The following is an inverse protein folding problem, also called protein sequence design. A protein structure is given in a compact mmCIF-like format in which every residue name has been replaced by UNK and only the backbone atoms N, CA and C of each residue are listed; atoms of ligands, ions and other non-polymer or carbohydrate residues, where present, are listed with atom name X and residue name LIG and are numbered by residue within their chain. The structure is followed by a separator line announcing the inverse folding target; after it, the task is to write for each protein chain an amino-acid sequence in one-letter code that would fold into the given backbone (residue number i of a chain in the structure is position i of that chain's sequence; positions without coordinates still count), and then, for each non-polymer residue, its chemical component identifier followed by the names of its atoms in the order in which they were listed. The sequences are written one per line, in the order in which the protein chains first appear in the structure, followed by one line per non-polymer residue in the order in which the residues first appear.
data_IF_506238878414
#
_entry.id   IF_506238878414
#
_cell.length_a   1.000
_cell.length_b   1.000
_cell.length_c   1.000
_cell.angle_alpha   90.00
_cell.angle_beta   90.00
_cell.angle_gamma   90.00
#
_symmetry.space_group_name_H-M   'P 1'
#
loop_
_entity.id
_entity.type
_entity.pdbx_description
1 polymer ?
#
# COMPACT_ATOMS: atom_id res chain seq x y z
N UNK A 1 4.21 8.35 -8.52
CA UNK A 1 3.05 8.27 -8.46
C UNK A 1 3.32 8.39 -6.80
N UNK A 2 2.05 8.39 -5.86
CA UNK A 2 1.29 8.90 -4.79
C UNK A 2 0.94 7.39 -4.05
N UNK A 3 1.74 6.94 -2.87
CA UNK A 3 1.23 5.58 -2.40
C UNK A 3 0.19 6.33 -0.85
N UNK A 4 -1.03 6.16 -0.71
CA UNK A 4 -1.70 6.64 0.15
C UNK A 4 -1.46 5.40 1.62
N UNK A 5 -1.16 6.29 2.60
CA UNK A 5 -0.87 5.48 3.78
C UNK A 5 -2.45 5.10 4.10
N UNK A 6 -2.36 3.83 5.51
CA UNK A 6 -3.55 3.73 6.35
C UNK A 6 -4.66 5.09 6.81
N UNK A 7 -3.92 6.07 7.50
CA UNK A 7 -4.28 7.01 7.43
C UNK A 7 -5.30 8.26 6.89
N UNK A 8 -4.79 7.73 5.70
CA UNK A 8 -5.77 8.59 4.32
C UNK A 8 -7.05 7.65 4.01
N UNK A 9 -7.60 7.01 4.86
CA UNK A 9 -8.60 6.06 4.49
C UNK A 9 -9.54 5.83 5.82
N UNK A 10 -9.07 5.97 6.90
CA UNK A 10 -10.00 5.82 7.90
C UNK A 10 -10.06 4.05 7.85
N UNK A 11 -10.95 3.83 9.05
CA UNK A 11 -11.12 2.06 9.35
C UNK A 11 -12.16 1.78 9.14
N UNK A 12 -13.45 2.27 8.60
CA UNK A 12 -14.87 2.30 8.57
C UNK A 12 -15.18 2.90 7.41
N UNK A 13 -16.66 2.69 6.73
CA UNK A 13 -16.90 3.37 5.97
C UNK A 13 -17.24 4.84 5.85
N UNK A 14 -17.62 5.38 7.31
CA UNK A 14 -17.79 6.51 7.56
C UNK A 14 -16.72 7.77 7.72
N UNK A 15 -15.98 6.71 8.69
CA UNK A 15 -14.17 7.33 8.60
C UNK A 15 -13.92 7.63 7.47
N UNK A 16 -13.92 6.77 6.35
CA UNK A 16 -12.98 6.58 5.27
C UNK A 16 -13.91 7.73 4.19
N UNK A 17 -15.15 8.49 4.15
CA UNK A 17 -15.76 8.96 3.58
C UNK A 17 -15.17 10.68 3.89
N UNK A 18 -14.67 10.77 4.96
CA UNK A 18 -14.39 11.79 5.72
C UNK A 18 -12.62 11.92 5.41
N UNK A 19 -12.25 10.64 5.85
CA UNK A 19 -10.89 10.94 5.69
C UNK A 19 -10.26 10.99 4.35
N UNK A 20 -10.92 10.78 3.04
CA UNK A 20 -11.21 10.78 2.02
C UNK A 20 -11.13 12.33 1.09
N UNK A 21 -12.17 12.87 2.08
CA UNK A 21 -11.75 14.54 1.89
C UNK A 21 -10.94 14.80 1.67
N UNK A 22 -10.06 14.97 3.35
CA UNK A 22 -8.76 15.72 3.42
C UNK A 22 -7.75 15.10 2.06
N UNK A 23 -8.14 13.89 1.67
CA UNK A 23 -6.65 13.40 0.86
C UNK A 23 -7.35 13.90 -0.04
N UNK A 24 -8.35 13.99 -0.85
CA UNK A 24 -9.30 14.40 -2.40
C UNK A 24 -8.31 15.88 -2.59
N UNK A 25 -8.58 16.40 -1.27
CA UNK A 25 -8.12 18.07 -1.25
C UNK A 25 -6.53 18.08 -1.46
N UNK A 26 -5.52 17.54 -0.75
CA UNK A 26 -4.10 17.21 -0.99
C UNK A 26 -3.76 16.61 -2.25
N UNK A 27 -4.34 15.81 -2.82
CA UNK A 27 -3.87 15.20 -4.13
C UNK A 27 -3.90 16.31 -5.05
N UNK A 28 -5.36 16.75 -5.01
CA UNK A 28 -5.90 17.85 -6.30
C UNK A 28 -4.61 19.58 -6.10
N UNK A 29 -4.32 19.68 -4.72
CA UNK A 29 -2.94 20.68 -4.79
C UNK A 29 -1.25 20.35 -5.46
N UNK A 30 -1.63 19.09 -5.31
CA UNK A 30 -0.34 18.12 -6.49
C UNK A 30 -0.73 18.42 -7.23
N UNK A 31 -1.63 18.44 -8.28
CA UNK A 31 -1.79 18.48 -9.78
C UNK A 31 -1.67 19.83 -10.02
N UNK A 32 -2.92 21.06 -8.93
CA UNK A 32 -2.36 22.45 -9.30
C UNK A 32 -1.12 22.69 -9.23
N UNK A 33 -0.17 22.49 -8.68
CA UNK A 33 1.03 22.17 -9.21
C UNK A 33 1.76 21.92 -10.25
N UNK A 34 1.00 21.30 -11.79
CA UNK A 34 1.41 20.73 -12.53
C UNK A 34 1.69 19.58 -12.70
N UNK A 35 1.71 18.44 -11.56
CA UNK A 35 2.12 16.79 -11.27
C UNK A 35 0.69 16.41 -12.35
N UNK A 36 1.19 15.61 -12.68
CA UNK A 36 0.17 14.24 -13.44
C UNK A 36 1.16 13.17 -12.10
N UNK A 37 -0.62 12.79 -11.62
CA UNK A 37 -0.38 11.74 -10.52
C UNK A 37 -0.65 10.28 -10.85
N UNK A 38 -0.61 9.16 -10.01
CA UNK A 38 -1.24 8.14 -10.30
C UNK A 38 -1.00 7.33 -8.82
N UNK A 39 -2.57 7.44 -8.61
CA UNK A 39 -2.70 7.27 -6.55
C UNK A 39 -2.64 5.44 -6.63
N UNK A 40 -1.96 4.85 -5.96
CA UNK A 40 -2.21 3.82 -5.00
C UNK A 40 -2.48 4.11 -3.15
N UNK A 41 -2.73 2.67 -3.13
CA UNK A 41 -3.18 2.51 -1.82
C UNK A 41 -2.74 1.52 -0.60
N UNK A 42 -2.59 1.64 0.56
CA UNK A 42 -3.39 0.34 1.38
C UNK A 42 -4.57 0.04 1.42
N UNK A 43 -4.69 -1.16 2.02
CA UNK A 43 -6.22 -1.57 2.43
C UNK A 43 -6.28 -2.21 3.58
N UNK A 44 -5.47 -2.55 4.79
CA UNK A 44 -5.25 -3.47 5.73
C UNK A 44 -6.62 -3.42 6.31
N UNK A 45 -7.14 -2.23 7.27
CA UNK A 45 -8.25 -2.13 7.87
C UNK A 45 -9.71 -2.62 7.30
N UNK A 46 -9.50 -2.30 5.97
CA UNK A 46 -10.62 -2.81 5.12
C UNK A 46 -11.01 -3.83 4.54
N UNK A 47 -9.58 -4.96 4.38
CA UNK A 47 -9.74 -5.80 3.59
C UNK A 47 -10.30 -6.57 4.66
N UNK A 48 -9.70 -6.47 6.52
CA UNK A 48 -9.67 -6.80 7.45
C UNK A 48 -10.99 -7.05 7.95
N UNK A 49 -12.18 -5.96 7.53
CA UNK A 49 -13.16 -6.11 8.14
C UNK A 49 -13.97 -6.57 7.15
N UNK A 50 -13.83 -7.03 5.44
CA UNK A 50 -14.64 -7.54 4.75
C UNK A 50 -14.39 -9.05 5.12
N UNK A 51 -13.29 -9.87 5.67
CA UNK A 51 -12.59 -10.99 6.13
C UNK A 51 -13.45 -11.42 6.98
N UNK A 52 -13.69 -10.47 8.23
CA UNK A 52 -14.68 -10.72 8.81
C UNK A 52 -15.49 -11.01 8.49
N UNK A 53 -16.58 -9.75 8.27
CA UNK A 53 -17.93 -10.21 7.76
C UNK A 53 -17.74 -11.16 7.08
N UNK A 54 -17.50 -12.16 6.33
CA UNK A 54 -17.46 -13.49 5.81
C UNK A 54 -17.24 -14.62 6.76
N UNK A 55 -16.28 -14.14 7.59
CA UNK A 55 -16.16 -15.56 8.28
C UNK A 55 -17.30 -15.25 9.54
N UNK A 56 -17.78 -14.20 9.72
CA UNK A 56 -19.30 -14.13 10.70
C UNK A 56 -20.49 -14.41 9.99
N UNK A 57 -20.51 -14.34 8.65
CA UNK A 57 -21.52 -14.64 7.89
C UNK A 57 -21.50 -16.44 7.74
N UNK A 58 -20.40 -16.59 7.68
CA UNK A 58 -19.83 -18.37 7.43
C UNK A 58 -20.65 -18.91 8.78
N UNK A 59 -19.90 -18.88 10.06
CA UNK A 59 -20.33 -19.26 11.28
C UNK A 59 -21.56 -19.32 11.21
N UNK A 60 -22.60 -17.97 11.33
CA UNK A 60 -23.66 -17.59 11.02
C UNK A 60 -25.03 -18.11 10.68
N UNK A 61 -24.81 -18.54 9.40
CA UNK A 61 -25.69 -18.98 7.97
C UNK A 61 -24.93 -19.44 7.20
N UNK A 62 -23.97 -19.93 7.32
CA UNK A 62 -23.85 -20.79 6.65
C UNK A 62 -23.03 -20.43 4.92
N UNK A 63 -22.56 -19.19 4.64
CA UNK A 63 -22.14 -18.28 4.00
C UNK A 63 -20.60 -18.99 3.30
N UNK A 64 -20.35 -19.09 2.08
CA UNK A 64 -19.07 -20.14 1.53
C UNK A 64 -17.81 -18.38 2.11
N UNK A 65 -16.56 -19.47 3.02
CA UNK A 65 -15.09 -18.22 2.78
C UNK A 65 -15.17 -17.81 2.05
N UNK A 66 -15.15 -16.44 2.25
CA UNK A 66 -14.15 -15.37 0.89
C UNK A 66 -12.89 -15.77 1.10
N UNK A 67 -12.44 -16.08 0.41
CA UNK A 67 -10.77 -15.96 -0.10
C UNK A 67 -9.91 -14.54 -0.02
N UNK A 68 -8.81 -14.51 0.75
CA UNK A 68 -7.67 -13.09 0.93
C UNK A 68 -7.76 -12.84 -0.95
N UNK A 69 -7.55 -12.86 -2.07
CA UNK A 69 -8.08 -12.34 -2.88
C UNK A 69 -8.68 -12.02 -3.50
N UNK A 70 -10.01 -12.53 -3.04
CA UNK A 70 -10.98 -11.93 -3.77
C UNK A 70 -11.58 -10.71 -2.53
N UNK A 71 -11.53 -10.83 -1.35
CA UNK A 71 -11.20 -9.69 -0.03
C UNK A 71 -10.40 -9.02 -0.72
N UNK A 72 -9.38 -8.97 -1.20
CA UNK A 72 -8.47 -7.94 -1.68
C UNK A 72 -9.16 -7.22 -2.78
N UNK A 73 -9.82 -7.69 -4.20
CA UNK A 73 -10.92 -7.36 -4.97
C UNK A 73 -11.57 -6.26 -4.81
N UNK A 74 -12.49 -6.98 -3.30
CA UNK A 74 -13.36 -5.97 -3.22
C UNK A 74 -13.05 -4.56 -2.63
N UNK A 75 -11.94 -5.01 -2.03
CA UNK A 75 -11.26 -4.22 -1.07
C UNK A 75 -10.69 -2.82 -2.35
N UNK A 76 -10.38 -3.46 -3.09
CA UNK A 76 -9.97 -1.91 -4.60
C UNK A 76 -11.34 -1.53 -4.92
N UNK A 77 -11.96 -1.81 -4.79
CA UNK A 77 -13.62 -1.67 -5.49
C UNK A 77 -14.36 -0.55 -4.57
N UNK A 78 -14.67 -0.90 -3.28
CA UNK A 78 -14.82 -0.64 -2.13
C UNK A 78 -13.76 1.18 -1.60
N UNK A 79 -12.34 0.79 -1.56
CA UNK A 79 -11.25 2.26 -1.37
C UNK A 79 -11.82 2.94 -2.62
N UNK A 80 -11.54 2.49 -3.95
CA UNK A 80 -11.38 3.36 -5.02
C UNK A 80 -12.71 4.01 -5.47
N UNK A 81 -14.08 3.90 -5.03
CA UNK A 81 -15.03 3.96 -4.92
C UNK A 81 -15.48 5.12 -4.29
N UNK A 82 -14.69 5.30 -3.12
CA UNK A 82 -14.99 6.49 -2.26
C UNK A 82 -13.64 7.57 -2.70
N UNK A 83 -12.52 7.12 -3.04
CA UNK A 83 -11.26 7.85 -3.63
C UNK A 83 -11.80 8.61 -4.78
N UNK A 84 -12.34 7.87 -6.00
CA UNK A 84 -13.48 8.41 -6.75
C UNK A 84 -14.53 9.57 -6.67
N UNK A 85 -14.89 9.38 -5.97
CA UNK A 85 -15.92 10.48 -5.19
C UNK A 85 -15.56 11.47 -4.68
N UNK A 86 -14.38 11.44 -3.83
CA UNK A 86 -13.82 12.26 -2.91
C UNK A 86 -12.76 13.23 -3.95
N UNK A 87 -12.50 12.83 -4.72
CA UNK A 87 -11.80 13.57 -5.91
C UNK A 87 -12.63 14.00 -6.52
N UNK A 88 -14.05 13.62 -7.47
CA UNK A 88 -15.22 13.81 -8.41
C UNK A 88 -15.52 14.97 -7.52
N UNK A 89 -15.69 15.02 -5.72
CA UNK A 89 -16.67 16.36 -5.04
C UNK A 89 -15.14 17.49 -5.26
N UNK A 90 -13.84 17.46 -5.03
CA UNK A 90 -13.24 18.38 -4.73
C UNK A 90 -12.75 19.11 -6.33
N UNK A 91 -12.73 18.18 -7.39
CA UNK A 91 -12.58 18.24 -8.82
C UNK A 91 -14.01 19.49 -8.97
N UNK A 92 -14.51 19.93 -8.98
CA UNK A 92 -16.09 20.08 -8.67
C UNK A 92 -15.97 21.72 -7.71
N UNK A 93 -15.41 21.82 -6.86
CA UNK A 93 -15.45 22.39 -5.92
C UNK A 93 -14.49 23.36 -7.13
N UNK A 94 -13.54 22.78 -7.20
CA UNK A 94 -12.65 23.99 -8.09
C UNK A 94 -12.87 24.34 -9.86
N UNK A 95 -14.03 24.11 -9.77
CA UNK A 95 -14.28 24.20 -11.07
C UNK A 95 -13.03 23.25 -11.99
N UNK A 96 -12.97 22.00 -11.55
CA UNK A 96 -11.89 21.31 -12.90
C UNK A 96 -13.13 20.11 -13.70
N UNK A 97 -12.76 19.84 -14.63
CA UNK A 97 -13.63 18.45 -15.45
C UNK A 97 -12.38 18.05 -15.69
N UNK A 98 -11.44 17.18 -14.97
CA UNK A 98 -10.51 15.97 -14.94
C UNK A 98 -11.59 14.77 -14.86
N UNK A 99 -11.04 13.58 -14.88
CA UNK A 99 -11.42 12.01 -14.92
C UNK A 99 -11.14 11.39 -14.37
N UNK A 100 -11.67 10.91 -13.03
CA UNK A 100 -10.78 9.62 -12.37
C UNK A 100 -11.03 8.16 -12.29
N UNK A 101 -10.28 7.18 -12.52
CA UNK A 101 -10.50 6.05 -12.89
C UNK A 101 -10.05 4.90 -11.63
N UNK A 102 -11.00 4.07 -11.44
CA UNK A 102 -10.11 2.88 -10.42
C UNK A 102 -9.81 1.56 -11.30
N UNK A 103 -8.39 1.48 -11.33
CA UNK A 103 -8.65 -0.10 -12.16
C UNK A 103 -8.18 -1.22 -11.26
N UNK A 104 -9.47 -2.01 -11.13
CA UNK A 104 -9.14 -3.73 -10.83
C UNK A 104 -7.61 -3.86 -10.66
N UNK A 105 -6.62 -4.34 -10.13
CA UNK A 105 -5.33 -4.78 -10.53
C UNK A 105 -4.73 -6.28 -9.84
N UNK A 106 -4.19 -6.72 -10.43
CA UNK A 106 -3.24 -7.98 -9.73
C UNK A 106 -1.65 -7.64 -10.11
N UNK A 107 -1.29 -8.30 -9.45
CA UNK A 107 -0.18 -8.32 -9.53
C UNK A 107 0.64 -9.40 -9.36
N UNK A 108 1.56 -9.60 -10.28
CA UNK A 108 2.24 -11.64 -10.49
C UNK A 108 3.36 -11.10 -9.76
N UNK A 109 3.40 -12.40 -8.75
CA UNK A 109 4.39 -12.75 -7.93
C UNK A 109 4.99 -14.45 -8.82
N UNK A 110 6.06 -14.33 -8.11
CA UNK A 110 7.20 -15.63 -7.92
C UNK A 110 6.55 -16.92 -7.37
N UNK A 111 5.65 -17.79 -7.70
CA UNK A 111 5.20 -19.14 -6.61
C UNK A 111 6.07 -19.95 -5.82
N UNK A 112 7.34 -19.45 -6.04
CA UNK A 112 8.44 -20.13 -5.53
C UNK A 112 9.10 -19.07 -4.57
N UNK A 113 8.20 -17.52 -4.31
CA UNK A 113 8.77 -16.62 -3.39
C UNK A 113 9.07 -17.20 -1.93
N UNK A 114 10.40 -17.20 -1.25
CA UNK A 114 10.44 -17.74 -0.13
C UNK A 114 9.49 -17.25 0.75
N UNK A 115 8.45 -16.45 0.73
CA UNK A 115 7.16 -15.30 1.59
C UNK A 115 6.04 -16.33 1.84
N UNK A 116 6.32 -17.08 0.40
CA UNK A 116 5.21 -18.58 1.30
C UNK A 116 5.05 -19.24 1.89
N UNK A 117 6.44 -19.80 2.33
CA UNK A 117 7.49 -20.71 3.19
C UNK A 117 7.19 -19.77 4.48
N UNK A 118 7.51 -18.66 4.57
CA UNK A 118 7.96 -17.88 5.97
C UNK A 118 6.92 -16.39 6.07
N UNK A 119 5.40 -16.92 6.07
CA UNK A 119 4.50 -15.45 6.53
C UNK A 119 5.17 -15.11 7.19
N UNK A 120 5.05 -13.53 7.28
CA UNK A 120 5.31 -12.32 7.85
C UNK A 120 4.43 -11.18 8.69
N UNK A 121 2.98 -11.05 7.18
CA UNK A 121 2.95 -10.04 6.99
C UNK A 121 1.39 -10.05 7.96
N UNK A 122 1.49 -9.37 9.22
CA UNK A 122 0.20 -9.76 10.02
C UNK A 122 -1.02 -8.91 8.85
N UNK A 123 -2.66 -9.57 9.47
CA UNK A 123 -3.53 -9.51 8.95
C UNK A 123 -4.53 -9.84 9.44
N UNK A 124 -5.82 -8.75 10.11
CA UNK A 124 -6.91 -9.05 11.00
C UNK A 124 -6.43 -8.55 12.40
N UNK A 125 -7.72 -8.76 13.15
CA UNK A 125 -7.90 -8.19 14.28
C UNK A 125 -6.20 -9.00 15.39
N UNK A 126 -6.36 -8.30 16.88
CA UNK A 126 -5.13 -8.39 17.61
C UNK A 126 -6.06 -9.98 18.13
N UNK A 127 -5.26 -10.69 19.00
CA UNK A 127 -5.76 -12.00 19.68
C UNK A 127 -4.72 -12.55 20.96
N UNK A 128 -5.59 -13.19 21.63
CA UNK A 128 -4.57 -13.61 22.64
C UNK A 128 -3.70 -14.92 22.27
N UNK A 129 -2.72 -15.06 23.09
CA UNK A 129 -1.56 -16.22 22.88
C UNK A 129 -2.19 -17.23 23.05
N UNK A 130 -3.89 -17.49 23.72
CA UNK A 130 -4.44 -19.01 23.95
C UNK A 130 -5.59 -19.20 22.66
N UNK A 131 -5.81 -18.17 22.23
CA UNK A 131 -6.39 -17.66 20.91
C UNK A 131 -6.25 -18.37 19.71
N UNK A 132 -4.65 -17.87 19.96
CA UNK A 132 -3.56 -17.76 18.32
C UNK A 132 -3.15 -19.06 18.31
N UNK A 133 -2.82 -20.19 19.74
CA UNK A 133 -2.88 -21.53 19.77
C UNK A 133 -3.84 -22.32 19.37
N UNK A 134 -5.25 -22.10 19.51
CA UNK A 134 -6.10 -22.53 19.59
C UNK A 134 -6.55 -22.76 17.80
N UNK A 135 -6.99 -21.59 17.15
CA UNK A 135 -6.67 -21.34 16.05
C UNK A 135 -5.51 -22.38 14.90
N UNK A 136 -4.26 -21.95 15.41
CA UNK A 136 -3.43 -22.56 14.84
C UNK A 136 -3.35 -24.62 15.14
N UNK A 137 -4.04 -24.72 16.14
CA UNK A 137 -4.49 -26.25 16.52
C UNK A 137 -5.69 -26.56 15.18
N UNK A 138 -6.62 -25.99 15.84
CA UNK A 138 -7.97 -26.01 14.19
C UNK A 138 -7.45 -26.20 13.03
N UNK A 139 -6.44 -25.15 12.63
CA UNK A 139 -6.50 -25.23 11.33
C UNK A 139 -4.38 -24.75 10.78
N UNK A 140 -3.74 -25.79 11.08
CA UNK A 140 -2.32 -25.78 10.87
C UNK A 140 -1.52 -24.64 9.48
N UNK A 141 -2.77 -24.32 8.54
CA UNK A 141 -2.46 -23.59 6.99
C UNK A 141 -2.12 -21.69 7.78
N UNK A 142 -3.08 -21.75 9.37
CA UNK A 142 -3.02 -20.52 9.92
C UNK A 142 -2.27 -20.06 10.06
N UNK A 143 -0.96 -19.30 10.50
CA UNK A 143 -0.04 -18.43 10.95
C UNK A 143 0.02 -17.88 12.27
N UNK A 144 -0.02 -18.18 13.51
CA UNK A 144 0.01 -16.64 13.74
C UNK A 144 1.33 -15.98 14.86
N UNK A 145 1.58 -14.43 15.06
CA UNK A 145 2.71 -14.35 15.86
C UNK A 145 2.46 -13.27 16.62
N UNK A 146 3.21 -13.12 17.54
CA UNK A 146 3.54 -11.90 18.09
C UNK A 146 3.50 -10.63 17.31
N UNK A 147 3.16 -9.35 17.64
CA UNK A 147 2.86 -8.37 17.26
C UNK A 147 3.41 -7.21 17.79
N UNK A 148 4.61 -6.72 18.34
CA UNK A 148 4.98 -5.78 19.08
C UNK A 148 4.57 -5.12 20.79
N UNK A 149 3.95 -6.27 21.35
CA UNK A 149 3.37 -6.39 22.46
C UNK A 149 2.05 -5.87 22.55
N UNK A 150 1.36 -6.10 21.51
CA UNK A 150 0.25 -6.20 20.82
C UNK A 150 -0.60 -6.82 21.04
N UNK A 151 -0.60 -8.18 20.95
CA UNK A 151 -1.29 -9.06 21.10
C UNK A 151 -0.92 -10.55 19.79
N UNK A 152 -0.99 -11.18 19.48
CA UNK A 152 -0.98 -11.79 18.58
C UNK A 152 -1.75 -12.11 17.27
N UNK A 153 -1.16 -11.96 16.12
CA UNK A 153 -1.99 -11.40 14.99
C UNK A 153 -1.72 -12.85 13.59
N UNK A 154 -2.59 -12.91 12.91
CA UNK A 154 -2.23 -13.64 11.73
C UNK A 154 -1.56 -13.64 10.70
N UNK A 155 -0.43 -14.21 10.20
CA UNK A 155 -0.01 -14.00 9.36
C UNK A 155 0.04 -14.23 7.82
N UNK A 156 0.50 -13.87 6.19
CA UNK A 156 0.32 -14.47 5.44
C UNK A 156 0.87 -14.02 4.36
N UNK A 157 1.69 -14.65 3.90
CA UNK A 157 2.68 -14.26 3.06
C UNK A 157 2.82 -13.01 2.00
N UNK A 158 4.11 -11.97 1.91
CA UNK A 158 3.69 -10.89 1.34
C UNK A 158 5.38 -11.17 0.14
N UNK A 159 4.82 -11.66 -1.13
CA UNK A 159 5.57 -12.24 -1.66
C UNK A 159 5.91 -10.42 -2.73
N UNK A 160 7.78 -10.58 -3.30
CA UNK A 160 8.17 -9.65 -3.83
C UNK A 160 7.14 -9.02 -5.28
N UNK A 161 6.41 -8.14 -5.42
CA UNK A 161 5.60 -7.77 -6.59
C UNK A 161 6.72 -7.73 -8.23
N UNK A 162 6.34 -8.81 -8.74
CA UNK A 162 7.16 -8.71 -9.87
C UNK A 162 6.53 -7.94 -11.34
N UNK A 163 5.23 -7.95 -11.71
CA UNK A 163 4.63 -7.36 -12.76
C UNK A 163 3.01 -6.89 -12.30
N UNK A 164 2.94 -5.88 -12.98
CA UNK A 164 1.42 -5.60 -12.86
C UNK A 164 0.84 -5.94 -14.02
N UNK A 165 -0.25 -6.99 -13.83
CA UNK A 165 -1.07 -7.47 -15.34
C UNK A 165 -1.89 -6.49 -15.80
N UNK A 166 -2.10 -5.26 -14.98
CA UNK A 166 -3.22 -4.27 -16.26
C UNK A 166 -2.54 -2.75 -16.44
N UNK A 167 -0.96 -3.25 -16.49
CA UNK A 167 -0.09 -2.16 -16.22
C UNK A 167 -0.28 -1.08 -17.84
N UNK A 168 -0.92 -1.77 -18.97
CA UNK A 168 -0.74 -0.72 -20.60
C UNK A 168 -2.35 -0.08 -20.30
N UNK A 169 -3.18 -1.12 -19.33
CA UNK A 169 -4.71 -0.68 -19.17
C UNK A 169 -4.72 1.01 -18.41
N UNK A 170 -3.69 1.01 -17.53
CA UNK A 170 -3.06 1.89 -16.25
C UNK A 170 -2.50 3.16 -17.36
N UNK A 171 -1.50 3.09 -18.25
CA UNK A 171 -0.96 3.93 -18.99
C UNK A 171 -1.52 4.40 -20.03
N UNK A 172 -2.46 3.52 -20.50
CA UNK A 172 -3.61 4.28 -21.26
C UNK A 172 -4.41 5.14 -20.60
N UNK A 173 -4.80 4.79 -19.63
CA UNK A 173 -5.57 6.02 -19.36
C UNK A 173 -4.90 6.99 -18.76
N UNK A 174 -3.69 7.11 -18.16
CA UNK A 174 -3.12 8.20 -18.42
C UNK A 174 -2.66 9.08 -19.10
N UNK A 175 -1.82 8.77 -20.60
CA UNK A 175 -2.18 8.84 -21.65
C UNK A 175 -3.32 9.87 -22.00
N UNK A 176 -4.32 9.61 -21.79
CA UNK A 176 -6.00 10.06 -21.83
C UNK A 176 -6.26 11.02 -20.85
N UNK A 177 -5.22 11.93 -19.57
CA UNK A 177 -5.03 12.63 -19.06
C UNK A 177 -6.27 12.20 -17.61
N UNK A 178 -6.60 11.01 -17.26
CA UNK A 178 -7.19 10.48 -15.97
C UNK A 178 -6.34 10.38 -14.86
N UNK A 179 -7.12 10.68 -13.95
CA UNK A 179 -6.49 10.78 -12.86
C UNK A 179 -6.93 9.29 -12.24
N UNK A 180 -6.00 8.55 -12.56
CA UNK A 180 -5.71 6.47 -12.31
C UNK A 180 -5.27 5.92 -10.85
N UNK A 181 -6.40 5.46 -10.06
CA UNK A 181 -6.21 4.62 -9.15
C UNK A 181 -6.13 3.51 -9.44
N UNK A 182 -5.06 2.42 -8.99
CA UNK A 182 -4.49 1.61 -9.15
C UNK A 182 -3.74 0.84 -8.08
N UNK A 183 -3.47 -0.36 -8.40
CA UNK A 183 -2.98 -1.27 -7.30
C UNK A 183 -3.28 -1.17 -5.75
N UNK A 184 -4.19 -0.90 -5.88
CA UNK A 184 -4.88 -0.93 -4.16
C UNK A 184 -4.77 -2.36 -3.22
N UNK A 185 -4.12 -2.02 -2.52
CA UNK A 185 -3.68 -2.76 -1.48
C UNK A 185 -2.36 -3.21 -1.66
N UNK A 186 -2.01 -3.08 -2.63
CA UNK A 186 -0.70 -3.42 -3.13
C UNK A 186 -0.71 -4.29 -4.54
N UNK A 187 -2.27 -4.61 -4.62
CA UNK A 187 -2.55 -5.42 -5.69
C UNK A 187 -3.29 -6.83 -5.07
N UNK A 188 -4.21 -7.22 -6.48
CA UNK A 188 -4.21 -8.46 -6.12
C UNK A 188 -3.42 -9.49 -6.17
N UNK A 189 -2.30 -10.51 -5.41
CA UNK A 189 -1.72 -10.94 -5.77
C UNK A 189 -1.89 -12.75 -6.54
N UNK A 190 -1.25 -12.70 -7.90
CA UNK A 190 -1.43 -14.08 -8.57
C UNK A 190 -0.24 -14.33 -9.42
N UNK A 191 -0.62 -15.98 -9.47
CA UNK A 191 0.39 -16.47 -9.72
C UNK A 191 0.50 -17.16 -11.69
N UNK A 192 1.23 -17.34 -12.26
CA UNK A 192 1.00 -17.89 -13.94
C UNK A 192 0.63 -19.60 -13.24
N UNK A 193 -0.44 -19.99 -13.77
CA UNK A 193 -0.82 -21.30 -14.09
C UNK A 193 -0.47 -21.72 -15.34
N UNK A 194 0.88 -22.53 -15.48
CA UNK A 194 1.04 -23.88 -16.83
C UNK A 194 0.37 -24.53 -17.23
N UNK A 195 -0.17 -25.09 -15.87
CA UNK A 195 -1.73 -26.24 -16.42
C UNK A 195 -2.21 -25.75 -17.04
N UNK A 196 -2.85 -24.60 -16.77
CA UNK A 196 -4.09 -23.69 -17.71
C UNK A 196 -3.43 -22.69 -18.56
N UNK A 197 -2.65 -23.42 -19.35
CA UNK A 197 -2.01 -22.07 -20.42
C UNK A 197 -1.45 -20.76 -19.98
N UNK A 198 -0.68 -21.06 -18.79
CA UNK A 198 -0.52 -19.62 -18.39
C UNK A 198 -1.64 -18.74 -18.46
N UNK A 199 -2.32 -19.02 -17.76
CA UNK A 199 -3.33 -18.11 -17.40
C UNK A 199 -3.78 -17.42 -15.74
N UNK A 200 -3.81 -16.61 -14.76
CA UNK A 200 -3.21 -16.18 -14.12
C UNK A 200 -4.56 -16.82 -12.59
N UNK A 201 -3.74 -17.02 -11.37
CA UNK A 201 -4.29 -17.74 -10.38
C UNK A 201 -4.25 -16.69 -9.04
N UNK A 202 -5.33 -16.80 -8.19
CA UNK A 202 -5.14 -16.00 -7.01
C UNK A 202 -4.29 -16.61 -6.18
N UNK A 203 -3.58 -15.69 -5.34
CA UNK A 203 -2.75 -16.62 -4.26
C UNK A 203 -3.05 -15.85 -3.03
N UNK A 204 -3.15 -16.80 -1.99
CA UNK A 204 -3.26 -15.77 -0.82
C UNK A 204 -1.99 -15.38 -0.02
N UNK A 205 -2.13 -13.90 -0.64
CA UNK A 205 -0.83 -13.64 0.13
C UNK A 205 -1.13 -11.88 0.16
N UNK A 206 -0.62 -11.04 0.47
CA UNK A 206 -0.69 -9.44 0.63
C UNK A 206 0.52 -8.88 -0.12
N UNK A 207 0.71 -8.30 -0.80
CA UNK A 207 1.49 -7.76 -1.66
C UNK A 207 1.87 -6.15 -0.65
N UNK A 208 3.04 -5.79 0.17
CA UNK A 208 3.17 -4.75 0.87
C UNK A 208 3.22 -3.04 -0.25
N UNK A 209 2.03 -2.54 0.20
CA UNK A 209 1.49 -1.95 -0.73
C UNK A 209 2.71 -0.42 -1.34
N UNK A 210 3.85 -0.43 -0.61
CA UNK A 210 4.72 0.68 -0.37
C UNK A 210 6.18 0.09 -1.73
N UNK A 211 5.88 -1.21 -1.83
CA UNK A 211 6.61 -2.08 -2.97
C UNK A 211 5.68 -2.21 -4.35
N UNK A 212 4.05 -1.84 -3.98
CA UNK A 212 3.40 -2.19 -5.21
C UNK A 212 3.43 -0.86 -5.84
N UNK A 213 3.29 0.48 -5.18
CA UNK A 213 3.10 1.60 -5.41
C UNK A 213 5.16 2.25 -5.98
N UNK A 214 5.46 1.11 -5.55
CA UNK A 214 7.04 1.67 -6.36
C UNK A 214 6.96 0.73 -7.49
N UNK A 215 6.53 -0.37 -7.60
CA UNK A 215 6.32 -0.99 -8.88
C UNK A 215 5.91 -0.69 -10.08
N UNK A 216 4.87 0.39 -9.54
CA UNK A 216 4.17 1.11 -10.22
C UNK A 216 5.02 2.49 -11.17
N UNK A 217 5.41 2.71 -10.22
CA UNK A 217 6.67 4.22 -10.47
C UNK A 217 7.71 3.70 -11.53
N UNK A 218 8.04 2.34 -11.23
CA UNK A 218 9.03 2.21 -12.16
C UNK A 218 8.05 2.32 -13.26
N UNK A 219 7.08 1.07 -13.52
CA UNK A 219 6.59 0.50 -14.56
C UNK A 219 5.78 1.87 -15.66
N UNK A 220 5.60 3.29 -14.76
CA UNK A 220 4.63 4.25 -15.53
C UNK A 220 5.80 4.91 -15.60
N UNK A 221 6.97 4.89 -15.58
CA UNK A 221 8.40 5.28 -15.40
C UNK A 221 8.04 7.32 -14.85
N UNK A 222 7.49 6.87 -14.02
CA UNK A 222 7.35 8.69 -12.99
C UNK A 222 8.80 8.58 -12.74
N UNK A 223 8.82 10.50 -12.48
CA UNK A 223 9.71 11.21 -11.71
C UNK A 223 9.82 10.73 -10.38
N UNK A 224 9.08 10.70 -9.39
CA UNK A 224 8.70 10.62 -8.06
C UNK A 224 7.84 9.65 -7.28
N UNK A 225 8.10 9.10 -6.36
CA UNK A 225 7.27 8.27 -5.32
C UNK A 225 7.16 9.05 -4.16
N UNK A 226 6.02 9.37 -4.23
CA UNK A 226 5.68 9.69 -2.89
C UNK A 226 5.08 8.96 -1.98
N UNK A 227 5.36 8.25 -0.84
CA UNK A 227 5.10 7.73 0.16
C UNK A 227 4.70 7.93 1.41
N UNK A 228 3.29 7.75 1.19
CA UNK A 228 2.71 8.99 2.41
C UNK A 228 2.16 7.96 3.76
N UNK A 229 2.83 8.98 4.77
CA UNK A 229 2.39 8.15 6.29
C UNK A 229 1.90 9.27 7.48
N UNK A 230 1.77 8.92 8.42
CA UNK A 230 1.68 9.35 10.01
C UNK A 230 2.88 10.55 10.08
N UNK A 231 3.71 10.57 9.99
CA UNK A 231 5.31 11.26 10.36
C UNK A 231 5.45 12.20 8.99
N UNK A 232 5.75 13.64 9.43
CA UNK A 232 6.26 14.43 8.46
C UNK A 232 7.49 14.03 7.70
N UNK A 233 8.90 13.33 9.21
CA UNK A 233 10.17 12.79 8.61
C UNK A 233 10.43 11.84 9.15
N UNK A 234 11.16 11.19 7.97
CA UNK A 234 11.96 9.70 8.77
C UNK A 234 13.03 10.13 9.44
N UNK A 235 12.74 9.37 10.98
CA UNK A 235 14.08 9.37 12.09
C UNK A 235 14.65 8.33 12.08
N UNK A 236 15.93 8.75 12.20
CA UNK A 236 16.90 7.33 13.07
C UNK A 236 16.91 7.82 14.91
N UNK A 237 17.51 6.52 15.14
CA UNK A 237 17.17 6.93 17.22
C UNK A 237 15.73 7.14 17.47
N UNK A 238 14.83 6.63 16.68
CA UNK A 238 13.43 6.82 16.99
C UNK A 238 12.86 6.54 17.89
N UNK A 239 12.45 7.78 19.04
CA UNK A 239 11.47 7.08 20.42
C UNK A 239 12.86 7.46 21.40
N UNK A 240 14.39 7.89 20.96
CA UNK A 240 15.08 8.45 21.99
C UNK A 240 15.35 9.44 22.23
N UNK A 241 16.32 9.90 23.15
CA UNK A 241 17.08 11.31 23.90
C UNK A 241 17.71 11.79 22.13
N UNK A 242 18.02 11.26 21.34
CA UNK A 242 19.45 11.46 20.15
C UNK A 242 18.10 11.28 18.82
N UNK A 243 17.22 11.08 18.94
CA UNK A 243 16.06 11.27 17.95
C UNK A 243 16.24 12.35 16.55
N UNK A 244 16.94 12.43 15.47
CA UNK A 244 17.03 12.94 14.17
C UNK A 244 16.10 12.84 13.41
N UNK A 245 15.88 13.52 12.30
CA UNK A 245 15.19 13.55 11.79
C UNK A 245 15.83 13.85 10.10
N UNK A 246 15.57 12.73 9.14
CA UNK A 246 16.33 13.01 8.20
C UNK A 246 15.56 14.12 6.71
N UNK A 247 16.08 15.01 6.68
CA UNK A 247 15.11 15.71 5.02
C UNK A 247 15.89 15.27 4.22
N UNK A 248 17.05 15.02 3.49
CA UNK A 248 17.70 14.71 2.51
C UNK A 248 18.83 14.27 2.20
N UNK A 249 18.54 12.57 1.69
CA UNK A 249 19.40 11.51 1.73
C UNK A 249 20.25 10.99 0.88
N UNK A 250 21.09 10.43 0.59
CA UNK A 250 21.22 9.32 -0.42
C UNK A 250 20.55 8.22 -0.36
N UNK A 251 20.42 7.22 -1.28
CA UNK A 251 19.84 5.64 -1.45
C UNK A 251 21.01 4.75 -0.37
N UNK A 252 22.30 5.39 -0.73
CA UNK A 252 23.50 4.42 -0.29
C UNK A 252 23.47 4.70 1.26
N UNK A 253 22.93 5.94 1.71
CA UNK A 253 23.08 6.35 3.03
C UNK A 253 21.90 6.22 4.00
N UNK A 254 20.46 5.69 2.98
CA UNK A 254 19.25 5.05 3.68
C UNK A 254 19.54 3.51 3.77
N UNK A 255 20.20 3.01 2.71
CA UNK A 255 20.87 1.81 2.89
C UNK A 255 21.50 0.96 3.96
N UNK A 256 22.58 2.20 4.49
CA UNK A 256 23.18 1.84 5.51
C UNK A 256 22.51 1.52 6.72
N UNK A 257 21.73 2.66 7.17
CA UNK A 257 20.64 2.90 8.05
C UNK A 257 19.74 1.91 8.15
N UNK A 258 19.22 1.55 6.93
CA UNK A 258 18.51 0.53 7.20
C UNK A 258 19.22 -1.23 7.81
N UNK A 259 20.31 -1.03 7.14
CA UNK A 259 21.22 -2.20 8.06
C UNK A 259 21.43 -1.99 8.92
N UNK A 260 21.76 -0.70 9.66
CA UNK A 260 21.85 -0.45 11.03
C UNK A 260 20.46 -1.24 11.88
N UNK A 261 19.64 -1.05 11.63
CA UNK A 261 18.31 -1.49 11.85
C UNK A 261 17.59 0.14 12.53
N UNK A 262 17.77 1.01 11.61
CA UNK A 262 17.39 2.64 12.21
C UNK A 262 15.61 2.55 11.73
N UNK A 263 15.40 1.53 11.13
CA UNK A 263 13.80 1.82 10.91
C UNK A 263 12.92 0.66 11.39
N UNK A 264 12.05 0.80 11.98
CA UNK A 264 11.17 -0.34 12.44
C UNK A 264 10.44 -0.97 11.17
N UNK A 265 11.04 -2.63 11.35
CA UNK A 265 10.59 -4.10 10.33
C UNK A 265 9.10 -3.78 10.18
N UNK A 266 8.32 -3.47 10.53
CA UNK A 266 6.79 -3.50 10.42
C UNK A 266 6.57 -2.23 10.04
N UNK A 267 6.81 -1.30 9.58
CA UNK A 267 6.57 0.09 9.68
C UNK A 267 7.69 0.87 8.65
N UNK A 268 8.38 1.56 8.87
CA UNK A 268 9.22 2.32 8.22
C UNK A 268 10.41 1.41 7.45
N UNK A 269 10.52 0.41 7.43
CA UNK A 269 11.73 0.03 6.95
C UNK A 269 11.82 -0.33 5.88
N UNK A 270 10.13 -1.39 5.61
CA UNK A 270 9.32 -1.53 4.46
C UNK A 270 9.22 -0.12 3.05
N UNK A 271 8.81 0.94 4.13
CA UNK A 271 9.59 2.19 3.13
C UNK A 271 10.71 2.98 2.47
N UNK A 272 10.95 3.05 3.23
CA UNK A 272 12.82 3.49 3.39
C UNK A 272 13.14 2.36 2.04
N UNK A 273 13.35 0.90 2.24
CA UNK A 273 13.50 0.10 1.09
C UNK A 273 13.07 0.59 -0.05
N UNK A 274 11.41 0.46 -0.29
CA UNK A 274 10.64 0.79 -1.53
C UNK A 274 11.42 2.06 -2.07
N UNK A 275 11.71 2.95 -0.96
CA UNK A 275 12.58 4.03 -1.75
C UNK A 275 13.88 4.27 -1.98
N UNK A 276 14.49 3.39 -1.66
CA UNK A 276 15.76 2.99 -2.06
C UNK A 276 15.46 2.36 -3.22
N UNK A 277 14.52 1.67 -3.71
CA UNK A 277 14.69 0.14 -4.54
C UNK A 277 14.62 1.32 -6.13
N UNK A 278 13.23 2.24 -5.58
CA UNK A 278 12.90 3.55 -6.60
C UNK A 278 13.88 4.25 -6.97
N UNK A 279 14.67 4.37 -6.08
CA UNK A 279 15.50 5.92 -6.09
C UNK A 279 16.66 5.00 -6.84
N UNK A 280 17.07 4.32 -6.91
CA UNK A 280 18.82 3.11 -7.98
C UNK A 280 17.66 2.82 -9.10
N UNK A 281 16.72 2.64 -9.37
CA UNK A 281 15.91 2.35 -10.66
C UNK A 281 16.48 2.82 -11.89
N UNK A 282 16.44 4.23 -11.97
CA UNK A 282 17.28 5.43 -13.07
C UNK A 282 17.82 6.48 -12.17
N UNK A 283 18.56 6.95 -12.93
CA UNK A 283 18.93 8.54 -12.70
C UNK A 283 18.09 9.73 -12.89
N UNK A 284 17.93 10.50 -11.78
CA UNK A 284 16.87 11.60 -11.34
C UNK A 284 15.99 11.28 -10.96
N UNK A 285 15.16 10.06 -10.66
CA UNK A 285 14.45 9.66 -9.89
C UNK A 285 14.15 10.23 -8.20
N UNK A 286 13.71 10.16 -7.35
CA UNK A 286 13.50 10.60 -6.20
C UNK A 286 11.89 9.99 -5.52
N UNK A 287 12.29 9.22 -4.73
CA UNK A 287 11.42 8.96 -3.52
C UNK A 287 11.29 10.12 -2.41
N UNK A 288 9.97 10.35 -2.08
CA UNK A 288 9.24 10.97 -0.91
C UNK A 288 9.04 10.00 0.31
N UNK A 289 9.29 10.39 1.37
CA UNK A 289 8.46 9.72 2.62
C UNK A 289 7.70 10.82 3.50
N UNK A 290 6.73 11.10 3.54
CA UNK A 290 6.42 12.13 4.73
C UNK A 290 4.71 12.24 4.63
N UNK A 291 3.99 13.32 5.12
CA UNK A 291 2.44 13.29 5.58
C UNK A 291 1.71 14.12 4.79
N UNK A 292 0.87 13.17 4.73
CA UNK A 292 -0.36 14.19 3.91
C UNK A 292 -0.60 14.76 4.02
N UNK A 293 -1.00 16.07 5.32
CA UNK A 293 -1.51 17.40 5.54
C UNK A 293 -0.12 18.19 4.53
N UNK A 294 0.80 17.83 4.80
CA UNK A 294 2.44 18.37 4.28
C UNK A 294 2.40 18.48 2.93
N UNK A 295 1.65 17.80 2.02
CA UNK A 295 2.04 16.70 0.18
C UNK A 295 2.49 18.24 -0.20
N UNK A 296 1.55 19.07 -0.28
CA UNK A 296 2.22 20.20 -0.87
C UNK A 296 3.79 20.84 -0.91
N UNK A 297 3.71 20.95 0.15
CA UNK A 297 4.93 21.75 0.93
C UNK A 297 6.32 20.31 0.76
N UNK A 298 6.04 19.33 0.80
CA UNK A 298 7.01 18.13 0.43
C UNK A 298 7.05 17.64 -0.81
N UNK A 299 6.53 18.04 -1.75
CA UNK A 299 6.65 18.26 -3.57
C UNK A 299 7.33 19.46 -3.87
N UNK A 300 7.19 20.72 -2.70
CA UNK A 300 7.94 21.75 -2.97
C UNK A 300 9.14 21.82 -2.67
N UNK A 301 9.46 20.47 -1.63
CA UNK A 301 11.10 20.90 -0.89
C UNK A 301 11.55 20.95 0.60
N UNK A 302 10.07 21.68 0.57
CA UNK A 302 10.42 22.03 2.17
C UNK A 302 9.34 21.87 3.55
N UNK A 303 9.43 20.25 3.07
CA UNK A 303 9.18 19.33 3.97
C UNK A 303 9.28 17.65 3.89
N UNK A 304 9.35 16.62 4.49
CA UNK A 304 9.86 15.43 4.32
C UNK A 304 10.39 14.89 3.89
N UNK A 305 11.03 13.75 3.59
CA UNK A 305 12.32 12.62 3.97
C UNK A 305 12.58 12.74 2.15
N UNK A 306 13.16 13.03 1.68
CA UNK A 306 13.75 12.90 0.26
C UNK A 306 15.15 11.59 0.05
N UNK A 307 14.92 10.65 -0.57
CA UNK A 307 15.95 10.02 -0.62
C UNK A 307 16.00 10.12 -2.44
N UNK A 308 17.25 10.02 -3.03
CA UNK A 308 17.81 9.90 -4.42
C UNK A 308 19.20 9.08 -4.55
N UNK A 309 19.07 9.17 -5.51
CA UNK A 309 20.56 7.95 -6.39
C UNK A 309 21.53 8.64 -5.79
#
# INVERSE_FOLDING_TARGET
VVALGGNALGNNPVEQIQAVSNTAHALLGLIEQGNEIIITHGNGPQVGMIQNAFAAAHDAIGTPEMPLPECGAMSQGYIGYHLQQGIGREMHKRYKRWHAATVVTQIECDPDDPAFKNPTKPIGPFYTEEQAKEFMAEDPSKVFVEDSGRGWRRVVASPDPKKIVEADSILNLLDNEFIVIACGGGGIPVVRDYENKGCYKGVPAVIDKDLGGELLAEDCDADVLFLLTAVEHVAINFGKPNQEELEDITADEAERLADEGQFGKGSMEPKVRAAIKFARSRKGRTCIIGALDKAAETMAGLSGTRIHE
#
